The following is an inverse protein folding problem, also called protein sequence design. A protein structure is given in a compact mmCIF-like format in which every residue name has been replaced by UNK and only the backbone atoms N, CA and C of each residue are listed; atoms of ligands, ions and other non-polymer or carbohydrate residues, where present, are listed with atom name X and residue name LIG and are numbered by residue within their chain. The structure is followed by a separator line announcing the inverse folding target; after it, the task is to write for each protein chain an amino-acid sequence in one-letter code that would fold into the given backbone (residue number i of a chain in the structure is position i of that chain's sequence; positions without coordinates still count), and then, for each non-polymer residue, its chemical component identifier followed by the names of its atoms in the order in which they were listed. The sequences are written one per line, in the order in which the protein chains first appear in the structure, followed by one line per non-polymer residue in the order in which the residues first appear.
data_IF_573080060723
#
_entry.id   IF_573080060723
#
_cell.length_a   1.000
_cell.length_b   1.000
_cell.length_c   1.000
_cell.angle_alpha   90.00
_cell.angle_beta   90.00
_cell.angle_gamma   90.00
#
_symmetry.space_group_name_H-M   'P 1'
#
loop_
_entity.id
_entity.type
_entity.pdbx_description
1 polymer ?
#
# COMPACT_ATOMS: atom_id res chain seq x y z
N UNK A 1 12.37 0.32 -15.70
CA UNK A 1 12.52 0.57 -14.47
C UNK A 1 11.69 -0.92 -14.11
N UNK A 2 12.64 -2.25 -13.43
CA UNK A 2 12.19 -3.50 -13.26
C UNK A 2 11.48 -3.45 -11.74
N UNK A 3 12.47 -2.18 -11.18
CA UNK A 3 11.51 -2.29 -10.00
C UNK A 3 10.68 -1.78 -9.17
N UNK A 4 10.22 -0.86 -10.28
CA UNK A 4 8.80 0.12 -9.89
C UNK A 4 7.49 -1.24 -9.93
N UNK A 5 6.85 -1.28 -8.95
CA UNK A 5 5.44 -1.57 -9.00
C UNK A 5 4.61 -0.97 -7.79
N UNK A 6 3.45 -1.16 -8.84
CA UNK A 6 2.07 -0.39 -7.85
C UNK A 6 1.44 -1.41 -7.79
N UNK A 7 0.89 -1.60 -6.14
CA UNK A 7 0.53 -2.85 -5.42
C UNK A 7 -0.97 -1.73 -5.23
N UNK A 8 -1.83 -2.45 -5.03
CA UNK A 8 -3.69 -1.88 -4.82
C UNK A 8 -3.73 -2.74 -3.44
N UNK A 9 -3.94 -1.96 -2.14
CA UNK A 9 -4.42 -2.67 -1.05
C UNK A 9 -5.70 -2.80 -0.84
N UNK A 10 -6.35 -3.81 -1.05
CA UNK A 10 -7.84 -3.62 -0.55
C UNK A 10 -7.76 -3.36 1.28
N UNK A 11 -8.67 -2.60 1.18
CA UNK A 11 -8.72 -1.50 2.55
C UNK A 11 -9.78 -3.03 3.03
N UNK A 12 -9.79 -3.39 4.03
CA UNK A 12 -10.36 -4.46 5.19
C UNK A 12 -11.21 -3.85 6.37
N UNK A 13 -11.18 -2.83 6.79
CA UNK A 13 -11.81 -2.03 8.04
C UNK A 13 -11.09 -0.49 8.02
N UNK A 14 -12.28 0.31 8.58
CA UNK A 14 -12.08 1.74 8.65
C UNK A 14 -12.54 1.76 9.70
N UNK A 15 -12.32 2.47 11.02
CA UNK A 15 -12.45 3.30 11.95
C UNK A 15 -12.33 4.36 11.98
N UNK A 16 -13.26 5.76 12.17
CA UNK A 16 -12.71 7.09 12.29
C UNK A 16 -11.24 7.62 11.44
N UNK A 17 -9.90 7.98 11.86
CA UNK A 17 -9.58 8.00 10.93
C UNK A 17 -8.31 6.98 10.52
N UNK A 18 -8.59 5.97 11.04
CA UNK A 18 -7.17 4.57 10.86
C UNK A 18 -8.19 3.44 9.76
N UNK A 19 -7.33 3.31 8.80
CA UNK A 19 -7.69 2.02 7.96
C UNK A 19 -6.79 1.14 7.95
N UNK A 20 -7.23 0.08 7.91
CA UNK A 20 -6.76 -1.49 7.73
C UNK A 20 -6.83 -1.80 6.19
N UNK A 21 -5.66 -2.41 5.70
CA UNK A 21 -5.42 -2.70 4.60
C UNK A 21 -4.93 -4.56 4.56
N UNK A 22 -5.03 -4.99 3.50
CA UNK A 22 -4.63 -6.33 3.49
C UNK A 22 -3.57 -6.14 2.61
N UNK A 23 -2.42 -6.82 3.16
CA UNK A 23 -0.72 -6.65 2.79
C UNK A 23 -0.52 -8.02 1.66
N UNK A 24 -0.19 -8.28 0.82
CA UNK A 24 -0.16 -9.48 -0.02
C UNK A 24 1.14 -10.42 0.33
N UNK A 25 1.32 -11.27 -0.11
CA UNK A 25 2.87 -12.00 -0.08
C UNK A 25 3.68 -11.58 -0.62
N UNK A 26 4.77 -11.88 -0.35
CA UNK A 26 6.85 -11.61 -0.79
C UNK A 26 6.20 -12.04 -2.46
N UNK A 27 5.88 -12.54 -2.69
CA UNK A 27 5.93 -12.80 -4.41
C UNK A 27 5.31 -11.46 -5.13
N UNK A 28 4.45 -10.81 -4.72
CA UNK A 28 3.17 -9.79 -5.48
C UNK A 28 4.01 -8.50 -4.54
N UNK A 29 4.88 -8.35 -3.42
CA UNK A 29 5.18 -7.43 -2.64
C UNK A 29 7.01 -7.36 -2.22
N UNK A 30 7.64 -7.91 -2.89
CA UNK A 30 9.18 -7.87 -2.91
C UNK A 30 9.56 -7.22 -1.84
N UNK A 31 10.24 -7.77 -0.91
CA UNK A 31 11.06 -7.06 0.56
C UNK A 31 12.07 -5.75 0.32
N UNK A 32 11.40 -4.47 0.74
CA UNK A 32 12.22 -3.18 0.21
C UNK A 32 11.62 -2.17 0.71
N UNK A 33 11.90 -0.84 0.57
CA UNK A 33 11.11 0.27 0.82
C UNK A 33 10.26 0.47 0.00
N UNK A 34 9.26 0.72 -0.05
CA UNK A 34 7.96 1.03 -0.77
C UNK A 34 7.08 2.71 -0.13
N UNK A 35 6.37 3.11 -0.93
CA UNK A 35 5.68 4.45 -0.78
C UNK A 35 4.32 4.13 -0.65
N UNK A 36 3.58 4.52 0.54
CA UNK A 36 2.73 4.67 0.85
C UNK A 36 1.78 5.68 0.53
N UNK A 37 0.46 5.43 0.08
CA UNK A 37 -0.25 6.39 -0.40
C UNK A 37 -1.88 5.86 0.06
N UNK A 38 -2.18 7.00 0.35
CA UNK A 38 -3.89 7.07 0.92
C UNK A 38 -4.68 7.48 -0.57
N UNK A 39 -5.86 7.18 -1.59
CA UNK A 39 -6.40 7.55 -2.37
C UNK A 39 -7.67 8.42 -2.08
N UNK A 40 -7.46 9.24 -1.92
CA UNK A 40 -9.25 10.08 -2.08
C UNK A 40 -10.22 10.04 -2.77
N UNK A 41 -11.25 9.44 -3.33
CA UNK A 41 -11.85 9.78 -4.43
C UNK A 41 -12.89 10.98 -4.45
N UNK A 42 -12.50 11.80 -5.23
CA UNK A 42 -12.84 13.12 -5.23
C UNK A 42 -14.16 13.65 -6.54
N UNK A 43 -14.91 14.68 -7.07
CA UNK A 43 -15.47 14.62 -8.29
C UNK A 43 -14.56 14.82 -9.36
N UNK A 44 -12.92 15.29 -8.90
CA UNK A 44 -12.03 15.44 -9.94
C UNK A 44 -11.16 14.29 -10.39
N UNK A 45 -11.46 12.95 -9.75
CA UNK A 45 -10.56 12.17 -9.58
C UNK A 45 -9.82 11.16 -8.22
N UNK A 46 -9.14 10.66 -8.47
CA UNK A 46 -8.21 10.21 -7.17
C UNK A 46 -7.55 11.43 -6.95
N UNK A 47 -7.60 11.97 -5.32
CA UNK A 47 -5.92 12.62 -4.58
C UNK A 47 -5.39 12.19 -3.99
N UNK A 48 -4.08 12.07 -4.15
CA UNK A 48 -3.23 11.10 -3.71
C UNK A 48 -2.68 11.97 -2.21
N UNK A 49 -2.15 11.66 -1.09
CA UNK A 49 -1.72 11.84 0.27
C UNK A 49 -0.42 12.10 -0.44
N UNK A 50 0.40 13.18 0.33
CA UNK A 50 1.56 12.68 0.58
C UNK A 50 2.31 11.30 0.78
N UNK A 51 3.16 11.25 0.01
CA UNK A 51 3.98 9.80 0.02
C UNK A 51 4.40 9.48 1.69
N UNK A 52 4.41 8.32 2.39
CA UNK A 52 4.77 7.97 3.60
C UNK A 52 6.07 6.72 3.33
N UNK A 53 7.13 6.67 3.19
CA UNK A 53 8.02 5.63 3.05
C UNK A 53 7.61 4.77 3.95
N UNK A 54 7.42 3.24 3.91
CA UNK A 54 7.29 1.95 4.69
C UNK A 54 8.16 0.78 4.31
N UNK A 55 8.43 0.02 4.90
CA UNK A 55 10.04 -0.93 4.55
C UNK A 55 8.80 -2.63 5.09
N UNK A 56 8.97 -3.38 3.33
CA UNK A 56 7.76 -4.52 3.64
C UNK A 56 9.23 -5.53 3.88
N UNK A 57 8.80 -6.25 5.18
CA UNK A 57 9.59 -6.93 5.80
C UNK A 57 9.65 -8.11 4.75
N UNK A 58 10.51 -9.33 4.46
CA UNK A 58 10.46 -10.74 4.22
C UNK A 58 10.17 -11.27 5.33
N UNK A 59 9.30 -12.20 5.51
CA UNK A 59 9.01 -13.32 6.50
C UNK A 59 8.60 -14.07 5.27
N UNK A 60 8.74 -15.26 5.09
CA UNK A 60 8.84 -16.57 4.45
C UNK A 60 7.63 -16.89 5.05
N UNK A 61 6.48 -17.11 3.78
CA UNK A 61 5.21 -17.69 4.14
C UNK A 61 5.43 -19.49 5.16
N UNK A 62 4.76 -19.06 6.36
CA UNK A 62 4.48 -20.25 7.17
C UNK A 62 4.47 -21.54 6.67
#
# INVERSE_FOLDING_TARGET
DGDQRAVQLPITGRSGSSIRAAVPGSTVLPPGPYMLFVLQQTPKGLLPSVSRQVVVNGSPPA
#
